data_IF_769639573515
#
_entry.id   IF_769639573515
#
_cell.length_a   1.000
_cell.length_b   1.000
_cell.length_c   1.000
_cell.angle_alpha   90.00
_cell.angle_beta   90.00
_cell.angle_gamma   90.00
#
_symmetry.space_group_name_H-M   'P 1'
#
loop_
_entity.id
_entity.type
_entity.pdbx_description
1 polymer ?
#
# COMPACT_ATOMS: atom_id res chain seq x y z
N UNK A 1 7.67 47.91 2.52
CA UNK A 1 7.26 49.39 2.52
C UNK A 1 5.87 49.14 1.37
N UNK A 2 5.84 48.24 0.10
CA UNK A 2 4.52 48.54 -0.98
C UNK A 2 3.50 47.64 0.18
N UNK A 3 3.82 46.43 0.82
CA UNK A 3 2.30 46.08 1.32
C UNK A 3 1.79 46.22 2.58
N UNK A 4 2.53 47.25 3.23
CA UNK A 4 2.20 48.42 3.98
C UNK A 4 1.37 48.82 3.91
N UNK A 5 1.93 49.75 2.40
CA UNK A 5 1.29 50.65 1.80
C UNK A 5 -0.34 50.16 1.24
N UNK A 6 -0.16 48.70 0.94
CA UNK A 6 -1.30 48.18 0.03
C UNK A 6 -1.83 48.09 1.46
N UNK A 7 -1.54 47.78 2.69
CA UNK A 7 -2.49 47.32 3.64
C UNK A 7 -3.32 48.78 4.70
N UNK A 8 -2.90 49.99 4.45
CA UNK A 8 -2.65 51.63 4.49
C UNK A 8 -4.25 51.28 3.39
N UNK A 9 -4.09 51.32 1.98
CA UNK A 9 -4.82 52.41 0.99
C UNK A 9 -6.11 51.02 0.45
N UNK A 10 -5.97 49.87 1.16
CA UNK A 10 -6.91 49.01 0.90
C UNK A 10 -7.59 49.00 -0.30
N UNK A 11 -8.62 49.76 -1.37
CA UNK A 11 -9.17 49.76 -2.58
C UNK A 11 -8.87 50.81 -3.03
N UNK A 12 -8.29 51.44 -2.84
CA UNK A 12 -7.53 53.18 -3.56
C UNK A 12 -6.40 52.53 -3.53
N UNK A 13 -5.14 51.51 -3.69
CA UNK A 13 -4.03 50.84 -3.87
C UNK A 13 -3.88 51.36 -5.20
N UNK A 14 -2.74 51.80 -5.62
CA UNK A 14 -1.89 52.33 -6.82
C UNK A 14 -1.21 50.64 -7.60
N UNK A 15 -1.57 50.45 -9.02
CA UNK A 15 -1.21 49.33 -9.67
C UNK A 15 0.57 49.07 -9.61
N UNK A 16 0.92 50.09 -9.43
CA UNK A 16 2.37 49.82 -8.87
C UNK A 16 3.00 49.45 -7.73
N UNK A 17 2.01 49.59 -6.36
CA UNK A 17 1.72 49.49 -5.27
C UNK A 17 1.28 47.93 -5.18
N UNK A 18 0.70 47.55 -6.07
CA UNK A 18 -0.04 46.35 -6.34
C UNK A 18 1.16 45.00 -6.91
N UNK A 19 1.76 45.22 -7.90
CA UNK A 19 2.65 44.75 -8.42
C UNK A 19 4.12 44.54 -7.19
N UNK A 20 4.43 45.52 -6.65
CA UNK A 20 5.45 45.41 -5.86
C UNK A 20 5.63 45.01 -4.84
N UNK A 21 3.90 44.28 -4.23
CA UNK A 21 3.75 43.98 -2.56
C UNK A 21 3.40 42.02 -3.29
N UNK A 22 3.45 41.79 -4.42
CA UNK A 22 2.95 40.39 -5.00
C UNK A 22 4.38 39.83 -4.81
N UNK A 23 3.97 38.41 -4.12
CA UNK A 23 5.09 37.43 -4.43
C UNK A 23 4.60 36.44 -5.70
N UNK A 24 5.52 36.55 -6.58
CA UNK A 24 5.13 35.35 -7.59
C UNK A 24 6.39 34.17 -7.14
N UNK A 25 5.85 33.18 -7.47
CA UNK A 25 6.32 31.62 -6.87
C UNK A 25 6.04 30.87 -7.94
N UNK A 26 6.92 30.50 -8.62
CA UNK A 26 7.25 29.75 -9.50
C UNK A 26 7.57 28.66 -9.11
N UNK A 27 7.14 27.36 -9.42
CA UNK A 27 7.11 25.71 -8.74
C UNK A 27 7.81 25.11 -9.91
N UNK A 28 9.12 24.25 -9.86
CA UNK A 28 9.12 23.55 -10.92
C UNK A 28 8.52 22.10 -10.62
N UNK A 29 7.65 21.98 -11.52
CA UNK A 29 6.11 20.99 -11.74
C UNK A 29 7.08 19.24 -12.27
N UNK A 30 8.36 19.42 -12.12
CA UNK A 30 9.31 18.22 -13.10
C UNK A 30 8.80 17.08 -12.12
N UNK A 31 8.62 16.79 -10.51
CA UNK A 31 7.84 16.47 -9.44
C UNK A 31 6.63 16.45 -8.92
N UNK A 32 5.30 16.39 -9.30
CA UNK A 32 4.45 16.68 -8.81
C UNK A 32 3.73 16.78 -7.43
N UNK A 33 4.21 15.43 -7.07
CA UNK A 33 4.69 15.33 -5.48
C UNK A 33 5.12 16.17 -4.45
N UNK A 34 6.17 16.87 -4.83
CA UNK A 34 6.92 17.41 -4.31
C UNK A 34 6.15 18.52 -4.27
N UNK A 35 5.93 19.16 -5.58
CA UNK A 35 4.97 20.28 -5.61
C UNK A 35 3.73 20.99 -5.91
N UNK A 36 3.03 20.07 -5.08
CA UNK A 36 1.56 19.83 -4.82
C UNK A 36 2.14 20.16 -3.40
N UNK A 37 3.09 19.39 -2.54
CA UNK A 37 3.22 19.32 -1.25
C UNK A 37 4.31 20.66 -0.68
N UNK A 38 4.67 20.83 -1.55
CA UNK A 38 5.57 22.69 -1.18
C UNK A 38 4.05 23.68 -1.99
N UNK A 39 3.44 23.60 -2.67
CA UNK A 39 2.19 24.44 -2.67
C UNK A 39 0.83 24.31 -1.08
N UNK A 40 0.86 22.89 -1.07
CA UNK A 40 -0.09 23.48 -0.13
C UNK A 40 0.68 24.11 1.03
N UNK A 41 2.22 23.64 1.39
CA UNK A 41 2.63 23.98 2.69
C UNK A 41 2.87 25.57 2.69
N UNK A 42 3.11 26.32 1.39
CA UNK A 42 3.34 27.82 1.57
C UNK A 42 2.61 28.53 1.72
N UNK A 43 0.78 27.82 1.07
CA UNK A 43 -0.30 28.41 1.07
C UNK A 43 -0.59 28.20 2.75
N UNK A 44 -0.35 27.24 3.59
CA UNK A 44 -0.78 27.33 5.04
C UNK A 44 -0.09 28.11 6.12
N UNK A 45 1.35 28.02 5.73
CA UNK A 45 2.90 29.38 6.37
C UNK A 45 2.83 30.38 6.16
N UNK A 46 1.23 31.44 4.60
CA UNK A 46 1.16 32.34 4.50
C UNK A 46 0.02 32.59 5.25
N UNK A 47 -1.07 31.47 5.70
CA UNK A 47 -2.29 31.34 6.34
C UNK A 47 -1.68 31.95 8.15
N UNK A 48 -0.90 31.55 8.20
CA UNK A 48 -0.33 31.55 9.65
C UNK A 48 0.51 32.97 9.68
N UNK A 49 1.44 33.14 9.09
CA UNK A 49 1.81 34.01 9.14
C UNK A 49 0.65 35.66 9.08
N UNK A 50 -0.18 35.01 8.43
CA UNK A 50 -0.98 36.41 8.19
C UNK A 50 -1.55 36.75 9.44
N UNK A 51 -2.11 35.65 10.12
CA UNK A 51 -3.23 35.28 11.24
C UNK A 51 -1.97 35.73 12.41
N UNK A 52 -0.97 35.77 12.83
CA UNK A 52 0.16 36.23 13.46
C UNK A 52 0.25 37.70 13.49
N UNK A 53 0.21 38.17 12.01
CA UNK A 53 -0.02 39.60 11.78
C UNK A 53 -0.79 39.95 12.54
N UNK A 54 -2.50 39.80 11.84
CA UNK A 54 -3.14 40.56 12.48
C UNK A 54 -2.91 40.44 13.91
N UNK A 55 -2.82 39.29 14.28
CA UNK A 55 -3.32 39.63 15.97
C UNK A 55 -1.88 40.59 17.00
N UNK A 56 -0.54 40.83 16.29
CA UNK A 56 0.65 41.97 16.30
C UNK A 56 -0.57 43.21 16.13
N UNK A 57 -1.06 43.21 15.54
CA UNK A 57 -1.25 44.36 14.60
C UNK A 57 -2.94 45.02 15.31
N UNK A 58 -3.32 44.12 16.49
CA UNK A 58 -4.56 44.14 17.21
C UNK A 58 -5.94 44.10 16.23
N UNK A 59 -6.12 43.12 15.22
CA UNK A 59 -7.15 42.63 14.76
C UNK A 59 -7.32 41.60 14.56
N UNK A 60 -8.94 41.01 14.63
CA UNK A 60 -8.86 40.05 14.49
C UNK A 60 -8.34 38.71 13.35
N UNK A 61 -7.96 37.87 14.33
CA UNK A 61 -6.87 36.61 13.50
C UNK A 61 -7.69 36.13 12.41
N UNK A 62 -9.08 36.09 12.90
CA UNK A 62 -10.13 35.35 11.61
C UNK A 62 -10.46 36.04 10.25
N UNK A 63 -9.81 37.08 10.35
CA UNK A 63 -9.84 38.22 8.89
C UNK A 63 -8.89 37.40 7.54
N UNK A 64 -7.90 36.60 8.23
CA UNK A 64 -6.79 35.81 7.29
C UNK A 64 -7.59 34.59 7.26
N UNK A 65 -8.39 34.29 7.79
CA UNK A 65 -9.30 32.77 7.89
C UNK A 65 -9.72 32.55 6.43
N UNK A 66 -9.72 31.81 5.56
CA UNK A 66 -10.10 31.13 4.55
C UNK A 66 -11.78 30.13 4.87
N UNK A 67 -12.40 31.14 4.32
CA UNK A 67 -14.19 31.28 4.98
C UNK A 67 -14.47 29.13 4.79
N UNK A 68 -13.67 28.53 4.41
CA UNK A 68 -13.59 26.85 5.03
C UNK A 68 -12.54 26.67 6.45
N UNK A 69 -13.48 26.23 7.29
CA UNK A 69 -12.69 25.74 8.33
C UNK A 69 -12.58 24.17 8.37
N UNK A 70 -11.31 23.84 8.13
CA UNK A 70 -10.86 22.83 8.12
C UNK A 70 -10.57 22.66 9.70
N UNK A 71 -11.52 21.53 10.17
CA UNK A 71 -11.44 20.84 11.74
C UNK A 71 -10.55 19.98 11.64
N UNK A 72 -9.91 19.38 13.04
CA UNK A 72 -9.01 18.01 13.19
C UNK A 72 -9.98 17.09 12.75
N UNK A 73 -8.93 16.49 11.89
CA UNK A 73 -9.25 15.27 10.93
C UNK A 73 -10.21 14.11 12.11
N UNK A 74 -11.18 13.57 11.21
CA UNK A 74 -11.81 12.47 12.52
C UNK A 74 -10.31 11.24 12.49
N UNK A 75 -9.90 11.05 11.64
CA UNK A 75 -8.37 9.95 11.31
C UNK A 75 -7.50 10.53 10.73
N UNK A 76 -6.34 9.98 11.34
CA UNK A 76 -5.02 10.10 10.72
C UNK A 76 -4.78 11.60 11.45
N UNK A 77 -3.64 12.12 10.86
CA UNK A 77 -2.86 13.40 11.29
C UNK A 77 -3.12 14.82 10.64
N UNK A 78 -3.03 15.74 11.06
CA UNK A 78 -2.70 16.86 10.34
C UNK A 78 -2.14 17.19 8.86
N UNK A 79 -0.57 16.69 9.50
CA UNK A 79 0.21 16.79 8.34
C UNK A 79 0.58 15.22 7.92
N UNK A 80 0.05 14.33 6.94
CA UNK A 80 -0.35 13.25 6.70
C UNK A 80 1.31 12.71 5.78
N UNK A 81 1.74 11.93 6.34
CA UNK A 81 2.62 11.24 5.42
C UNK A 81 2.78 10.30 4.35
N UNK A 82 3.36 10.88 3.53
CA UNK A 82 3.31 9.71 1.87
C UNK A 82 3.64 8.41 2.25
N UNK A 83 4.40 8.48 3.75
CA UNK A 83 4.99 6.67 4.03
C UNK A 83 4.49 6.10 4.46
N UNK A 84 2.98 6.97 5.55
CA UNK A 84 1.77 6.25 6.14
C UNK A 84 0.99 5.81 5.37
N UNK A 85 0.82 6.90 4.36
CA UNK A 85 -0.08 5.95 3.31
C UNK A 85 0.16 4.65 2.41
N UNK A 86 1.86 4.50 1.76
CA UNK A 86 1.94 3.82 1.16
C UNK A 86 2.42 2.75 2.18
N UNK A 87 3.04 2.23 3.17
CA UNK A 87 2.92 2.01 4.07
C UNK A 87 2.30 0.09 4.22
N UNK A 88 1.32 0.33 4.49
CA UNK A 88 0.22 -0.85 4.56
C UNK A 88 0.14 -1.51 3.40
N UNK A 89 0.29 -0.94 2.43
CA UNK A 89 0.39 -1.67 0.44
C UNK A 89 1.67 -2.06 0.61
N UNK A 90 2.67 -1.64 0.70
CA UNK A 90 4.33 -2.26 0.95
C UNK A 90 4.53 -3.39 1.46
N UNK A 91 3.85 -3.45 2.80
CA UNK A 91 3.84 -4.62 3.73
C UNK A 91 3.53 -5.86 3.05
N UNK A 92 2.21 -5.39 2.39
CA UNK A 92 1.18 -6.62 2.16
C UNK A 92 2.11 -6.91 0.63
N UNK A 93 2.85 -6.09 -0.49
CA UNK A 93 3.36 -6.83 -1.29
C UNK A 93 4.56 -7.31 -1.24
N UNK A 94 5.26 -6.75 -0.29
CA UNK A 94 6.87 -7.56 -0.01
C UNK A 94 6.41 -9.09 0.45
N UNK A 95 5.77 -9.20 1.43
CA UNK A 95 5.32 -10.44 2.12
C UNK A 95 4.68 -11.21 0.82
N UNK A 96 3.88 -11.14 0.00
CA UNK A 96 2.99 -11.73 -1.19
C UNK A 96 4.39 -12.10 -2.06
N UNK A 97 4.78 -11.03 -2.58
CA UNK A 97 5.96 -11.57 -3.34
C UNK A 97 7.01 -12.37 -3.17
N UNK A 98 7.62 -12.21 -1.95
CA UNK A 98 8.52 -13.11 -1.30
C UNK A 98 7.91 -14.28 -1.17
N UNK A 99 7.13 -14.81 -0.90
CA UNK A 99 6.28 -16.11 -0.29
C UNK A 99 6.38 -16.67 -2.26
N UNK A 100 5.66 -15.79 -3.11
CA UNK A 100 5.55 -16.62 -4.46
C UNK A 100 7.01 -16.77 -5.05
N UNK A 101 8.14 -15.87 -5.10
CA UNK A 101 9.06 -16.31 -5.52
C UNK A 101 10.07 -17.54 -4.52
N UNK A 102 9.54 -17.31 -3.64
CA UNK A 102 10.32 -18.31 -2.39
C UNK A 102 9.92 -19.45 -3.27
N UNK A 103 8.26 -19.64 -3.12
CA UNK A 103 7.81 -20.97 -3.36
C UNK A 103 8.04 -21.55 -4.41
N UNK A 104 7.77 -20.61 -5.52
CA UNK A 104 7.97 -20.86 -6.88
C UNK A 104 9.47 -21.84 -7.41
N UNK A 105 10.29 -21.16 -7.06
CA UNK A 105 11.95 -21.53 -6.95
C UNK A 105 12.03 -22.72 -6.34
N UNK A 106 11.33 -22.74 -4.87
CA UNK A 106 11.70 -24.03 -4.80
C UNK A 106 11.11 -25.26 -5.24
N UNK A 107 9.95 -25.25 -5.59
CA UNK A 107 9.35 -26.30 -6.46
C UNK A 107 9.85 -26.90 -7.77
N UNK A 108 10.33 -25.76 -8.47
CA UNK A 108 10.48 -25.83 -9.59
C UNK A 108 12.11 -26.34 -9.52
N UNK A 109 13.43 -25.89 -8.57
CA UNK A 109 14.19 -26.99 -8.50
C UNK A 109 14.66 -27.82 -7.89
N UNK A 110 13.65 -28.45 -7.01
CA UNK A 110 13.13 -29.63 -6.73
C UNK A 110 12.24 -30.39 -7.44
N UNK A 111 11.91 -30.15 -8.80
CA UNK A 111 11.37 -30.65 -10.05
C UNK A 111 12.45 -31.11 -11.12
N UNK A 112 13.31 -30.06 -11.09
CA UNK A 112 14.06 -30.17 -12.09
C UNK A 112 15.55 -30.81 -11.64
N UNK A 113 15.45 -30.76 -10.20
CA UNK A 113 16.73 -31.96 -9.62
C UNK A 113 16.10 -33.96 -9.39
N UNK A 114 14.86 -33.87 -10.24
CA UNK A 114 14.34 -34.87 -10.27
C UNK A 114 13.72 -35.30 -8.82
N UNK A 115 13.98 -34.55 -7.52
CA UNK A 115 13.21 -34.69 -6.24
C UNK A 115 11.96 -35.34 -6.10
N UNK A 116 10.82 -34.24 -7.19
CA UNK A 116 9.59 -34.74 -7.21
C UNK A 116 9.05 -36.35 -7.48
N UNK A 117 9.87 -36.41 -8.76
CA UNK A 117 9.46 -37.70 -9.33
C UNK A 117 9.73 -39.07 -8.32
N UNK A 118 11.28 -38.54 -7.83
CA UNK A 118 11.59 -39.79 -6.48
C UNK A 118 10.31 -40.07 -5.52
N UNK A 119 9.84 -38.71 -5.30
CA UNK A 119 8.79 -38.96 -4.35
C UNK A 119 7.34 -39.22 -4.72
N UNK A 120 7.54 -39.13 -5.85
CA UNK A 120 5.65 -39.77 -6.89
C UNK A 120 5.93 -41.35 -6.95
N UNK A 121 7.42 -41.85 -7.13
CA UNK A 121 7.76 -43.25 -7.39
C UNK A 121 7.82 -43.68 -5.97
N UNK A 122 7.92 -43.19 -4.52
CA UNK A 122 7.75 -43.75 -3.02
C UNK A 122 6.24 -43.59 -3.15
N UNK A 123 5.38 -43.32 -3.63
CA UNK A 123 3.83 -43.20 -3.25
C UNK A 123 3.37 -42.28 -3.13
N UNK A 124 4.29 -40.86 -2.55
CA UNK A 124 3.62 -39.77 -2.07
C UNK A 124 2.72 -39.60 -2.87
N UNK A 125 1.70 -38.48 -2.25
CA UNK A 125 0.72 -38.12 -2.85
C UNK A 125 0.53 -36.67 -2.98
N UNK A 126 0.64 -36.02 -4.16
CA UNK A 126 0.61 -34.59 -4.75
C UNK A 126 0.26 -33.58 -3.24
N UNK A 127 -0.71 -34.17 -2.72
CA UNK A 127 -1.45 -33.16 -1.55
C UNK A 127 -0.38 -33.24 -0.61
N UNK A 128 0.13 -34.50 0.25
CA UNK A 128 1.30 -34.57 0.76
C UNK A 128 2.80 -33.71 0.62
N UNK A 129 2.72 -33.58 -0.66
CA UNK A 129 3.94 -32.70 -0.84
C UNK A 129 3.54 -31.00 -0.76
N UNK A 130 2.27 -30.57 -1.07
CA UNK A 130 1.91 -29.38 -0.67
C UNK A 130 1.56 -29.36 0.24
N UNK A 131 0.81 -29.90 1.07
CA UNK A 131 0.96 -29.98 2.86
C UNK A 131 2.78 -29.21 3.61
N UNK A 132 3.40 -30.44 3.07
CA UNK A 132 4.89 -30.58 3.66
C UNK A 132 5.78 -29.04 3.56
N UNK A 133 5.55 -28.52 2.23
CA UNK A 133 5.61 -27.09 1.86
C UNK A 133 5.15 -25.80 2.19
N UNK A 134 3.82 -26.33 2.64
CA UNK A 134 3.09 -25.32 3.45
C UNK A 134 3.64 -25.00 4.97
N UNK A 135 3.41 -26.33 5.38
CA UNK A 135 4.61 -26.51 6.85
C UNK A 135 5.76 -25.66 6.44
N UNK A 136 6.72 -26.45 6.25
CA UNK A 136 8.17 -25.82 5.60
C UNK A 136 8.08 -24.51 5.70
N UNK A 137 7.66 -24.18 4.89
CA UNK A 137 7.70 -22.20 4.40
C UNK A 137 7.34 -21.60 5.13
N UNK A 138 5.84 -21.86 5.43
CA UNK A 138 5.57 -21.00 6.93
C UNK A 138 6.14 -20.51 7.73
N UNK A 139 6.61 -21.22 8.46
CA UNK A 139 8.10 -21.31 9.51
C UNK A 139 8.85 -20.03 8.85
N UNK A 140 9.35 -19.90 7.43
CA UNK A 140 10.27 -18.80 7.06
C UNK A 140 9.30 -17.65 7.00
N UNK A 141 8.19 -17.90 6.36
CA UNK A 141 6.95 -16.98 6.32
C UNK A 141 6.74 -16.11 7.31
N UNK A 142 6.68 -16.39 8.38
CA UNK A 142 6.43 -15.93 10.21
C UNK A 142 7.71 -14.84 10.13
N UNK A 143 8.94 -15.39 9.38
CA UNK A 143 10.32 -14.62 10.11
C UNK A 143 10.14 -13.80 9.45
N UNK A 144 10.12 -13.51 7.93
CA UNK A 144 10.19 -12.72 7.14
C UNK A 144 8.90 -11.69 7.54
N UNK A 145 7.72 -12.24 7.44
CA UNK A 145 6.80 -11.05 7.80
C UNK A 145 6.85 -10.69 9.41
N UNK A 146 7.29 -10.89 10.44
CA UNK A 146 7.71 -10.80 11.20
C UNK A 146 9.07 -8.93 11.14
N UNK A 147 10.32 -9.94 10.53
CA UNK A 147 11.32 -8.99 10.10
C UNK A 147 10.27 -7.69 9.41
N UNK A 148 9.60 -7.44 8.29
CA UNK A 148 8.96 -6.91 7.52
C UNK A 148 8.27 -5.98 8.51
N UNK A 149 7.64 -6.30 9.34
CA UNK A 149 6.76 -5.02 10.52
C UNK A 149 7.30 -4.39 11.25
N UNK A 150 8.95 -5.19 11.90
CA UNK A 150 9.85 -4.49 12.72
C UNK A 150 10.20 -3.38 12.10
N UNK A 151 10.65 -3.29 10.91
CA UNK A 151 11.14 -2.56 9.78
C UNK A 151 10.30 -1.46 9.78
N UNK A 152 9.09 -1.65 9.43
CA UNK A 152 8.10 -0.37 8.70
C UNK A 152 7.59 0.05 10.05
N UNK A 153 7.32 -0.59 11.89
CA UNK A 153 7.04 -0.11 12.68
C UNK A 153 8.17 0.79 13.57
N UNK A 154 9.23 0.20 13.52
CA UNK A 154 10.19 0.84 14.72
C UNK A 154 11.32 1.57 13.58
N UNK A 155 11.62 1.33 12.43
CA UNK A 155 12.60 1.96 11.69
C UNK A 155 11.65 3.05 10.84
N UNK A 156 10.59 3.16 9.94
CA UNK A 156 10.52 3.77 9.48
C UNK A 156 9.14 4.70 9.91
N UNK A 157 9.34 4.51 11.50
CA UNK A 157 8.02 4.59 12.42
C UNK A 157 6.68 4.99 11.96
N UNK A 158 5.90 4.09 11.29
CA UNK A 158 4.58 4.23 11.12
C UNK A 158 3.79 3.89 11.98
N UNK A 159 2.69 5.01 12.16
CA UNK A 159 1.88 4.97 13.28
C UNK A 159 0.54 3.66 13.06
N UNK A 160 0.68 3.20 14.40
CA UNK A 160 0.06 1.94 14.36
C UNK A 160 -1.01 2.68 15.41
N UNK A 161 -2.12 2.42 15.19
CA UNK A 161 -3.45 3.05 16.09
C UNK A 161 -4.66 1.73 16.13
N UNK A 162 -4.05 0.95 15.40
CA UNK A 162 -5.21 -0.42 15.53
C UNK A 162 -3.99 -1.92 16.41
N UNK A 163 -5.18 -2.76 16.87
CA UNK A 163 -4.67 -3.90 16.91
C UNK A 163 -3.55 -4.27 16.16
N UNK A 164 -2.20 -4.54 16.59
CA UNK A 164 -0.90 -5.29 16.15
C UNK A 164 -1.48 -7.29 15.66
N UNK A 165 -2.12 -7.49 16.36
CA UNK A 165 -2.40 -8.98 16.04
C UNK A 165 -3.32 -9.17 14.68
N UNK A 166 -4.22 -7.84 14.48
CA UNK A 166 -5.12 -8.39 13.37
C UNK A 166 -4.12 -7.69 12.08
N UNK A 167 -3.16 -7.10 12.34
CA UNK A 167 -2.21 -7.00 11.29
C UNK A 167 -1.09 -8.14 11.13
N UNK A 168 -0.75 -8.50 11.93
CA UNK A 168 0.15 -9.94 11.99
C UNK A 168 -0.86 -10.67 11.69
N UNK A 169 -2.04 -11.04 11.84
CA UNK A 169 -3.03 -12.58 11.27
C UNK A 169 -3.42 -12.00 9.51
N UNK A 170 -3.74 -10.73 9.04
CA UNK A 170 -3.57 -9.96 7.79
C UNK A 170 -2.28 -10.16 6.85
N UNK A 171 -1.44 -10.08 7.55
CA UNK A 171 -0.53 -10.17 6.44
C UNK A 171 0.10 -11.94 6.72
N UNK A 172 0.29 -12.46 7.39
CA UNK A 172 0.32 -14.00 7.64
C UNK A 172 -0.33 -14.63 6.01
N UNK A 173 -2.01 -14.24 6.60
CA UNK A 173 -3.04 -14.52 5.31
C UNK A 173 -2.42 -13.92 3.99
N UNK A 174 -1.88 -13.07 3.81
CA UNK A 174 -1.72 -12.46 2.63
C UNK A 174 -0.37 -13.37 2.04
N UNK A 175 0.57 -13.35 3.13
CA UNK A 175 1.85 -14.31 2.78
C UNK A 175 1.13 -15.70 2.48
N UNK A 176 0.62 -16.11 2.70
CA UNK A 176 -0.47 -17.76 2.15
C UNK A 176 -0.58 -17.44 0.77
N UNK A 177 -1.13 -16.45 1.05
CA UNK A 177 -2.37 -16.29 -0.67
C UNK A 177 -1.10 -16.11 -1.49
N UNK A 178 0.06 -15.42 -1.17
CA UNK A 178 1.26 -15.33 -2.03
C UNK A 178 1.78 -16.66 -2.06
N UNK A 179 2.03 -17.64 -1.07
CA UNK A 179 2.51 -19.14 -0.93
C UNK A 179 1.80 -19.73 -1.81
N UNK A 180 0.33 -19.53 -2.25
CA UNK A 180 -1.10 -20.56 -3.36
C UNK A 180 -0.62 -19.90 -4.65
N UNK A 181 -0.18 -18.49 -4.47
CA UNK A 181 0.04 -18.40 -6.34
C UNK A 181 1.30 -19.01 -6.30
N UNK A 182 2.42 -18.61 -5.79
CA UNK A 182 3.78 -19.31 -6.35
C UNK A 182 3.55 -20.79 -6.69
N UNK A 183 2.21 -21.67 -6.02
CA UNK A 183 2.66 -22.99 -6.26
C UNK A 183 1.88 -23.14 -7.80
N UNK A 184 1.09 -21.97 -8.05
CA UNK A 184 0.36 -21.96 -9.55
C UNK A 184 1.69 -22.00 -10.17
N UNK A 185 2.15 -20.85 -10.46
CA UNK A 185 2.90 -20.52 -11.62
C UNK A 185 4.07 -21.43 -11.20
N UNK A 186 4.44 -22.39 -10.19
CA UNK A 186 5.44 -23.53 -10.32
C UNK A 186 4.96 -24.86 -10.99
N UNK A 187 3.44 -25.08 -11.13
CA UNK A 187 3.04 -25.77 -11.56
C UNK A 187 2.71 -25.24 -13.73
N UNK A 188 2.74 -24.45 -13.62
CA UNK A 188 2.53 -24.13 -15.24
C UNK A 188 4.18 -23.79 -15.57
N UNK A 189 4.76 -23.00 -14.80
CA UNK A 189 6.32 -23.08 -15.65
C UNK A 189 7.41 -24.40 -15.15
N UNK A 190 7.85 -24.72 -16.23
CA UNK A 190 9.07 -25.42 -16.23
C UNK A 190 10.66 -25.17 -16.07
N UNK A 191 10.94 -23.77 -16.24
CA UNK A 191 12.12 -23.11 -15.62
C UNK A 191 11.73 -22.19 -14.95
N UNK A 192 12.83 -22.08 -13.96
CA UNK A 192 13.04 -21.11 -13.10
C UNK A 192 12.83 -19.62 -13.21
N UNK A 193 13.86 -19.53 -14.31
CA UNK A 193 13.79 -18.03 -15.06
C UNK A 193 12.31 -18.18 -15.36
N UNK A 194 11.52 -18.56 -16.11
CA UNK A 194 10.59 -18.25 -16.65
C UNK A 194 9.36 -17.73 -15.45
N UNK A 195 9.69 -18.76 -14.71
CA UNK A 195 8.82 -18.45 -13.45
C UNK A 195 8.71 -17.20 -12.94
N UNK A 196 10.44 -17.15 -12.37
CA UNK A 196 10.64 -15.09 -12.27
C UNK A 196 10.08 -14.24 -13.27
N UNK A 197 10.40 -14.54 -14.54
CA UNK A 197 9.53 -13.34 -15.27
C UNK A 197 8.21 -13.24 -15.06
N UNK A 198 7.34 -14.17 -14.97
CA UNK A 198 5.93 -14.34 -15.02
C UNK A 198 5.38 -13.70 -13.37
N UNK A 199 6.50 -14.33 -12.18
CA UNK A 199 6.13 -13.51 -11.08
C UNK A 199 6.26 -12.14 -11.12
N UNK A 200 7.06 -11.58 -11.48
CA UNK A 200 7.52 -10.19 -11.75
C UNK A 200 6.59 -9.52 -12.78
N UNK A 201 6.11 -10.35 -13.88
CA UNK A 201 5.14 -9.95 -14.96
C UNK A 201 3.75 -9.37 -13.95
N UNK A 202 3.12 -10.19 -13.07
CA UNK A 202 2.53 -10.49 -12.36
C UNK A 202 2.54 -8.84 -11.20
N UNK A 203 3.61 -8.91 -10.95
CA UNK A 203 4.18 -8.06 -9.76
C UNK A 203 3.61 -6.49 -10.23
N UNK A 204 4.52 -5.95 -11.25
CA UNK A 204 4.20 -4.63 -11.70
C UNK A 204 2.10 -4.37 -11.52
N UNK A 205 1.34 -4.93 -12.98
CA UNK A 205 -0.13 -4.30 -12.79
C UNK A 205 -0.47 -4.30 -11.16
N UNK A 206 0.17 -5.65 -9.99
CA UNK A 206 -0.50 -5.72 -9.12
C UNK A 206 -0.20 -4.46 -8.48
N UNK A 207 1.11 -4.09 -8.20
CA UNK A 207 1.30 -3.06 -7.69
C UNK A 207 0.83 -1.47 -8.16
N UNK A 208 0.34 -1.89 -8.90
CA UNK A 208 -0.04 -0.19 -9.48
C UNK A 208 -1.54 -0.37 -9.29
N UNK A 209 -2.30 -1.51 -9.64
CA UNK A 209 -3.67 -1.19 -9.56
C UNK A 209 -4.24 -1.17 -8.10
N UNK A 210 -3.47 -2.01 -7.19
CA UNK A 210 -3.48 -2.52 -5.86
C UNK A 210 -4.43 -1.44 -5.28
N UNK A 211 -3.88 -0.35 -4.88
CA UNK A 211 -3.77 1.21 -4.48
C UNK A 211 -3.31 1.49 -3.40
N UNK A 212 -1.98 1.12 -3.64
CA UNK A 212 -0.65 0.96 -2.56
C UNK A 212 -0.05 2.67 -2.77
N UNK A 213 0.54 2.76 -4.05
CA UNK A 213 0.67 4.05 -4.28
C UNK A 213 -0.47 5.45 -4.95
N UNK A 214 -0.83 5.16 -5.25
CA UNK A 214 -2.36 5.80 -5.57
C UNK A 214 -3.78 4.93 -5.04
N UNK A 215 -4.82 6.17 -4.51
CA UNK A 215 -6.26 5.89 -4.08
C UNK A 215 -6.78 4.76 -5.20
N UNK A 216 -7.13 4.04 -4.99
CA UNK A 216 -8.15 3.59 -5.88
C UNK A 216 -9.57 4.11 -6.66
N UNK A 217 -9.96 4.52 -5.16
CA UNK A 217 -11.08 5.63 -6.27
C UNK A 217 -10.71 6.95 -7.14
N UNK A 218 -9.45 7.47 -7.05
CA UNK A 218 -8.74 8.14 -7.96
C UNK A 218 -8.80 7.47 -9.31
N UNK A 219 -8.71 5.77 -9.70
CA UNK A 219 -8.57 5.16 -11.02
C UNK A 219 -10.29 5.95 -11.67
N UNK A 220 -9.99 5.31 -13.16
CA UNK A 220 -11.34 5.04 -13.63
C UNK A 220 -12.06 3.74 -13.81
N UNK A 221 -13.37 4.20 -13.43
CA UNK A 221 -14.32 2.75 -13.37
C UNK A 221 -13.86 1.78 -13.88
N UNK A 222 -13.46 1.54 -15.11
CA UNK A 222 -13.11 0.28 -15.40
C UNK A 222 -11.60 -0.49 -14.70
N UNK A 223 -10.72 0.49 -14.22
CA UNK A 223 -9.54 0.21 -13.48
C UNK A 223 -9.68 -0.20 -12.28
N UNK A 224 -10.81 0.18 -11.55
CA UNK A 224 -11.58 0.45 -10.31
C UNK A 224 -11.84 -1.12 -9.87
N UNK A 225 -12.84 -1.49 -11.20
CA UNK A 225 -13.23 -3.21 -10.94
C UNK A 225 -12.41 -4.02 -11.25
N UNK A 226 -11.18 -3.76 -12.39
CA UNK A 226 -10.07 -4.68 -12.25
C UNK A 226 -9.07 -4.38 -11.05
N UNK A 227 -8.92 -3.79 -10.42
CA UNK A 227 -7.85 -3.05 -8.80
C UNK A 227 -8.93 -4.48 -7.78
N UNK A 228 -10.48 -4.37 -7.89
CA UNK A 228 -11.07 -4.48 -6.83
C UNK A 228 -11.24 -6.28 -6.95
N UNK A 229 -10.81 -6.93 -8.18
CA UNK A 229 -10.79 -8.10 -8.51
C UNK A 229 -9.21 -8.75 -8.13
N UNK A 230 -8.00 -8.12 -7.81
CA UNK A 230 -7.15 -8.19 -7.20
C UNK A 230 -6.94 -8.78 -5.49
N UNK A 231 -5.97 -9.95 -5.74
CA UNK A 231 -5.79 -10.22 -4.56
C UNK A 231 -5.08 -9.25 -3.34
N UNK A 232 -4.64 -7.96 -3.52
CA UNK A 232 -3.97 -7.27 -2.80
C UNK A 232 -4.61 -6.73 -2.62
N UNK A 233 -5.61 -5.72 -3.25
CA UNK A 233 -6.35 -4.11 -3.41
C UNK A 233 -7.06 -4.11 -1.88
N UNK A 234 -8.08 -5.25 -1.50
CA UNK A 234 -8.73 -5.20 -0.65
C UNK A 234 -8.24 -5.43 0.82
N UNK A 235 -7.06 -6.56 0.43
CA UNK A 235 -5.89 -6.70 2.14
C UNK A 235 -5.50 -5.54 2.38
N UNK A 236 -5.16 -4.20 0.70
CA UNK A 236 -4.45 -3.04 1.09
C UNK A 236 -5.29 -2.15 1.85
N UNK A 237 -6.07 -1.80 1.82
CA UNK A 237 -7.26 -1.38 1.81
C UNK A 237 -7.92 -1.49 3.51
N UNK A 238 -7.67 -2.62 3.88
CA UNK A 238 -8.22 -3.25 4.78
C UNK A 238 -7.06 -2.75 6.07
N UNK A 239 -5.51 -2.74 5.63
CA UNK A 239 -4.11 -3.31 6.06
C UNK A 239 -4.30 -1.35 6.24
N UNK A 240 -4.29 -1.12 5.52
CA UNK A 240 -4.59 0.67 5.91
C UNK A 240 -5.44 1.09 6.77
N UNK A 241 -6.44 0.53 6.88
CA UNK A 241 -7.91 1.37 7.27
C UNK A 241 -7.39 0.83 9.19
N UNK A 242 -6.76 -0.40 9.65
CA UNK A 242 -6.47 -1.20 10.68
C UNK A 242 -5.36 -0.29 11.41
N UNK A 243 -4.53 0.14 10.24
CA UNK A 243 -2.71 0.88 10.94
C UNK A 243 -3.52 2.53 11.31
N UNK A 244 -3.99 3.02 10.43
CA UNK A 244 -4.63 4.68 10.19
C UNK A 244 -5.78 5.12 11.24
N UNK A 245 -6.77 4.16 11.08
CA UNK A 245 -8.20 4.60 11.40
C UNK A 245 -8.14 3.44 12.76
N UNK A 246 -7.56 2.57 13.08
CA UNK A 246 -7.65 1.67 14.18
C UNK A 246 -8.66 0.45 14.23
N UNK A 247 -9.11 0.82 13.01
CA UNK A 247 -10.82 0.07 13.07
C UNK A 247 -10.22 -1.89 13.34
N UNK A 248 -11.75 -2.20 13.83
CA UNK A 248 -11.78 -3.81 14.15
C UNK A 248 -12.45 -4.40 13.42
N UNK A 249 -12.64 -5.56 13.59
CA UNK A 249 -12.58 -7.01 12.48
C UNK A 249 -14.19 -6.44 12.26
N UNK A 250 -15.44 -5.93 12.86
CA UNK A 250 -16.43 -5.89 12.94
C UNK A 250 -17.07 -4.80 11.45
N UNK A 251 -15.75 -4.11 11.36
CA UNK A 251 -16.26 -2.89 10.30
C UNK A 251 -16.00 -3.19 8.80
N UNK A 252 -17.21 -2.93 7.71
CA UNK A 252 -16.82 -3.78 6.38
C UNK A 252 -15.49 -3.61 5.61
N UNK A 253 -14.77 -2.95 6.20
CA UNK A 253 -13.94 -2.19 5.23
C UNK A 253 -12.83 -3.05 5.75
N UNK A 254 -12.44 -3.81 6.64
CA UNK A 254 -11.56 -4.95 7.43
C UNK A 254 -12.20 -5.96 7.22
N UNK A 255 -13.35 -6.56 7.24
CA UNK A 255 -13.51 -7.91 6.77
C UNK A 255 -13.44 -8.28 5.43
N UNK A 256 -13.56 -7.38 4.73
CA UNK A 256 -13.63 -7.51 3.41
C UNK A 256 -12.52 -8.05 2.81
N UNK A 257 -11.55 -7.83 3.56
CA UNK A 257 -9.92 -7.74 3.14
C UNK A 257 -10.11 -9.05 2.89
N UNK A 258 -10.01 -10.04 4.51
CA UNK A 258 -9.89 -10.93 4.89
C UNK A 258 -10.65 -12.07 4.43
N UNK A 259 -12.39 -11.90 3.69
CA UNK A 259 -12.84 -12.19 3.42
C UNK A 259 -12.16 -12.39 2.23
N UNK A 260 -11.68 -11.68 0.90
CA UNK A 260 -11.08 -11.84 -0.23
C UNK A 260 -9.54 -12.67 -0.25
N UNK A 261 -9.24 -12.19 1.02
CA UNK A 261 -8.00 -12.94 0.87
C UNK A 261 -8.05 -14.78 1.05
N UNK A 262 -8.85 -15.19 2.27
CA UNK A 262 -9.01 -15.97 2.10
C UNK A 262 -10.07 -16.64 0.74
N UNK A 263 -10.97 -16.11 0.21
CA UNK A 263 -10.88 -16.04 -1.29
C UNK A 263 -10.66 -16.66 -2.39
N UNK A 264 -9.06 -15.71 -1.95
CA UNK A 264 -8.04 -16.12 -3.44
C UNK A 264 -7.30 -17.47 -2.46
N UNK A 265 -6.88 -17.40 -1.53
CA UNK A 265 -6.34 -18.92 -0.79
C UNK A 265 -7.01 -20.19 -1.48
N UNK A 266 -8.23 -20.26 -1.21
CA UNK A 266 -8.87 -21.29 -1.69
C UNK A 266 -8.78 -21.57 -3.35
N UNK A 267 -9.25 -20.49 -4.22
CA UNK A 267 -9.10 -20.26 -5.27
C UNK A 267 -7.88 -20.58 -5.61
N UNK A 268 -6.63 -19.98 -5.63
CA UNK A 268 -5.46 -20.61 -6.27
C UNK A 268 -4.66 -21.95 -5.93
N UNK A 269 -5.40 -22.40 -4.32
CA UNK A 269 -5.08 -23.80 -3.89
C UNK A 269 -5.85 -24.91 -4.76
N UNK A 270 -6.99 -24.30 -4.95
CA UNK A 270 -7.64 -25.44 -5.94
C UNK A 270 -6.97 -25.31 -7.13
N UNK A 271 -6.79 -24.27 -8.30
CA UNK A 271 -5.77 -24.20 -9.52
C UNK A 271 -4.59 -24.91 -8.78
N UNK A 272 -4.02 -24.99 -8.64
CA UNK A 272 -2.72 -25.78 -7.93
C UNK A 272 -2.81 -27.20 -8.02
N UNK A 273 -3.99 -27.61 -7.22
CA UNK A 273 -4.20 -28.96 -7.05
C UNK A 273 -4.89 -29.62 -8.27
N UNK A 274 -5.65 -29.00 -9.21
CA UNK A 274 -5.95 -29.55 -10.13
C UNK A 274 -5.30 -29.30 -11.54
N UNK A 275 -4.08 -28.21 -11.40
CA UNK A 275 -3.06 -28.55 -13.11
C UNK A 275 -1.67 -29.57 -12.13
N UNK A 276 -1.73 -29.71 -10.88
CA UNK A 276 -0.59 -31.09 -10.54
C UNK A 276 -1.39 -32.24 -10.60
N UNK A 277 -3.04 -32.55 -10.59
CA UNK A 277 -3.79 -33.54 -10.89
C UNK A 277 -3.41 -33.93 -12.70
N UNK A 278 -3.55 -32.97 -13.49
CA UNK A 278 -3.28 -32.85 -14.78
C UNK A 278 -1.73 -33.82 -15.23
N UNK A 279 -0.96 -32.55 -14.78
CA UNK A 279 0.24 -34.07 -15.00
C UNK A 279 0.90 -35.05 -14.59
N UNK A 280 0.24 -35.47 -13.97
CA UNK A 280 -0.17 -36.94 -13.40
C UNK A 280 -0.22 -37.65 -14.43
N UNK A 281 -1.01 -37.88 -15.43
CA UNK A 281 -1.99 -38.75 -15.97
C UNK A 281 -1.30 -38.45 -17.40
#
# INVERSE_FOLDING_TARGET
>A
DALVARMALGKEADNETLDQSEMRVWLDMSNQQIGLMLNRDLQVAYRDFAQELLSDCGNNPKLADIPIQFRDPIYGSNDPSFTDFVAPGVILTIVFFLAVALTSSALIIERTEGLLDRSWVAGVTPLEILFSHVITQFVVMCGQTALVLIFMILVFEVECKGDIFLVIILTILQGLCGMCFGFVISAICELERNAIQLALGSFYPTLLLSGVIWPVEGMPIVLQYISACLPLTLATTSLRSILTRGWFITEPDVWMGFLSTITWIVLFLSISLIVLKMKRG
#
